data_IF_090938428750
#
_entry.id   IF_090938428750
#
_cell.length_a   1.000
_cell.length_b   1.000
_cell.length_c   1.000
_cell.angle_alpha   90.00
_cell.angle_beta   90.00
_cell.angle_gamma   90.00
#
_symmetry.space_group_name_H-M   'P 1'
#
loop_
_entity.id
_entity.type
_entity.pdbx_description
1 polymer ?
#
# COMPACT_ATOMS: atom_id res chain seq x y z
N UNK A 1 10.38 14.01 0.66
CA UNK A 1 9.85 13.06 -0.10
C UNK A 1 8.90 14.03 -1.00
N UNK A 2 9.68 14.35 -1.78
CA UNK A 2 8.00 16.00 -2.44
C UNK A 2 8.78 16.04 -3.86
N UNK A 3 8.99 15.10 -4.74
CA UNK A 3 9.39 15.56 -6.49
C UNK A 3 8.83 15.06 -7.45
N UNK A 4 7.34 14.59 -7.03
CA UNK A 4 6.33 13.99 -8.03
C UNK A 4 5.43 14.32 -8.20
N UNK A 5 5.07 15.52 -7.29
CA UNK A 5 3.54 16.36 -7.86
C UNK A 5 3.93 17.44 -8.53
N UNK A 6 4.92 18.36 -8.95
CA UNK A 6 4.70 19.36 -9.66
C UNK A 6 5.18 19.14 -11.05
N UNK A 7 5.69 17.71 -11.77
CA UNK A 7 5.73 17.42 -13.08
C UNK A 7 4.43 17.04 -14.03
N UNK A 8 3.35 16.20 -13.08
CA UNK A 8 2.34 16.24 -13.48
C UNK A 8 1.27 17.69 -14.04
N UNK A 9 1.22 18.62 -13.10
CA UNK A 9 0.43 19.78 -13.51
C UNK A 9 1.36 20.40 -14.43
N UNK A 10 2.27 20.45 -14.58
CA UNK A 10 3.12 21.30 -15.29
C UNK A 10 3.07 20.95 -16.83
N UNK A 11 3.05 18.75 -16.83
CA UNK A 11 3.24 18.96 -18.16
C UNK A 11 1.36 19.08 -18.71
N UNK A 12 0.55 18.87 -17.85
CA UNK A 12 -1.26 18.97 -18.86
C UNK A 12 -0.94 20.44 -18.82
N UNK A 13 -0.37 21.71 -18.41
CA UNK A 13 -0.86 22.87 -18.77
C UNK A 13 -0.19 22.69 -20.26
N UNK A 14 0.95 22.18 -19.98
CA UNK A 14 1.47 22.33 -21.70
C UNK A 14 1.04 22.17 -22.49
N UNK A 15 0.35 20.95 -22.13
CA UNK A 15 -0.76 19.93 -23.22
C UNK A 15 -1.73 21.02 -23.65
N UNK A 16 -2.55 21.47 -22.49
CA UNK A 16 -3.75 22.14 -23.01
C UNK A 16 -3.33 23.68 -24.08
N UNK A 17 -2.22 24.10 -24.51
CA UNK A 17 -1.73 24.94 -25.14
C UNK A 17 -1.26 24.76 -26.25
N UNK A 18 -1.18 23.26 -26.82
CA UNK A 18 -0.51 22.69 -27.91
C UNK A 18 -1.86 22.16 -28.95
N UNK A 19 -2.94 22.49 -28.78
CA UNK A 19 -4.32 22.28 -29.92
C UNK A 19 -4.14 20.66 -29.77
N UNK A 20 -4.03 19.70 -28.99
CA UNK A 20 -4.03 18.13 -29.25
C UNK A 20 -5.13 17.75 -28.86
N UNK A 21 -5.82 16.66 -30.04
CA UNK A 21 -7.34 16.52 -30.30
C UNK A 21 -7.70 15.89 -28.66
N UNK A 22 -8.86 15.74 -28.27
CA UNK A 22 -9.03 14.36 -27.38
C UNK A 22 -8.76 13.40 -27.30
N UNK A 23 -8.15 12.74 -28.56
CA UNK A 23 -8.09 10.97 -28.16
C UNK A 23 -6.62 11.30 -27.55
N UNK A 24 -6.00 12.30 -28.27
CA UNK A 24 -4.28 12.20 -27.64
C UNK A 24 -4.30 11.93 -26.06
N UNK A 25 -5.17 13.15 -25.25
CA UNK A 25 -5.08 13.51 -23.74
C UNK A 25 -5.59 12.41 -23.39
N UNK A 26 -6.86 11.46 -23.50
CA UNK A 26 -7.21 10.40 -23.07
C UNK A 26 -5.97 9.19 -23.07
N UNK A 27 -5.28 8.84 -24.23
CA UNK A 27 -4.58 7.99 -24.70
C UNK A 27 -3.60 7.80 -23.92
N UNK A 28 -2.62 9.16 -23.85
CA UNK A 28 -1.34 9.82 -21.99
C UNK A 28 -2.07 9.20 -21.16
N UNK A 29 -3.33 9.71 -20.70
CA UNK A 29 -4.42 9.73 -19.03
C UNK A 29 -3.74 7.97 -19.13
N UNK A 30 -4.48 7.17 -20.16
CA UNK A 30 -4.79 5.58 -20.02
C UNK A 30 -3.12 5.43 -20.17
N UNK A 31 -2.46 5.34 -20.81
CA UNK A 31 -0.86 4.96 -21.30
C UNK A 31 0.37 5.47 -19.37
N UNK A 32 -0.37 6.56 -18.83
CA UNK A 32 0.14 6.97 -17.32
C UNK A 32 -0.42 5.88 -16.27
N UNK A 33 -1.82 5.60 -16.59
CA UNK A 33 -2.32 4.93 -15.41
C UNK A 33 -1.92 3.62 -15.56
N UNK A 34 -1.34 3.07 -16.73
CA UNK A 34 -1.10 1.92 -17.21
C UNK A 34 0.52 1.36 -16.97
N UNK A 35 1.23 2.38 -16.30
CA UNK A 35 2.32 2.34 -15.74
C UNK A 35 3.02 2.15 -14.59
N UNK A 36 1.49 1.83 -13.96
CA UNK A 36 1.41 1.53 -12.35
C UNK A 36 2.53 0.33 -12.30
N UNK A 37 3.83 0.23 -12.06
CA UNK A 37 4.37 -0.90 -11.67
C UNK A 37 4.08 -1.67 -10.52
N UNK A 38 2.81 -2.07 -9.90
CA UNK A 38 2.16 -2.10 -8.63
C UNK A 38 2.82 -2.94 -7.75
N UNK A 39 4.03 -2.19 -6.90
CA UNK A 39 4.20 -3.15 -5.77
C UNK A 39 3.51 -3.15 -5.04
N UNK A 40 4.09 -4.66 -4.83
CA UNK A 40 3.03 -6.01 -3.50
C UNK A 40 3.84 -5.48 -2.52
N UNK A 41 2.68 -5.36 -1.66
CA UNK A 41 3.29 -4.78 -0.48
C UNK A 41 2.56 -6.00 1.17
N UNK A 42 3.86 -6.53 1.58
CA UNK A 42 3.60 -7.12 3.23
C UNK A 42 3.45 -6.47 4.09
N UNK A 43 2.45 -6.31 5.31
CA UNK A 43 2.36 -5.67 5.84
C UNK A 43 1.89 -6.82 7.45
N UNK A 44 2.00 -5.43 8.44
CA UNK A 44 1.26 -6.02 10.08
C UNK A 44 0.46 -4.90 10.25
N UNK A 45 -0.79 -5.19 11.31
CA UNK A 45 -1.76 -4.57 11.98
C UNK A 45 -1.16 -4.94 13.46
N UNK A 46 -1.44 -3.67 14.38
CA UNK A 46 -1.47 -4.04 15.22
C UNK A 46 -3.29 -3.52 15.75
N UNK A 47 -3.88 -4.30 16.10
CA UNK A 47 -5.32 -4.15 16.98
C UNK A 47 -5.08 -3.87 17.98
N UNK A 48 -6.63 -3.04 18.89
CA UNK A 48 -6.25 -2.80 20.32
C UNK A 48 -5.80 -4.07 21.24
N UNK A 49 -6.00 -5.05 20.90
CA UNK A 49 -6.01 -6.66 21.62
C UNK A 49 -4.48 -6.65 21.82
N UNK A 50 -3.91 -5.90 21.04
CA UNK A 50 -2.25 -6.65 20.66
C UNK A 50 -2.36 -7.96 20.04
N UNK A 51 -3.55 -8.11 18.95
CA UNK A 51 -3.40 -9.12 18.22
C UNK A 51 -2.60 -8.49 16.78
N UNK A 52 -2.08 -9.12 16.04
CA UNK A 52 -1.50 -8.60 15.37
C UNK A 52 -1.83 -9.27 14.07
N UNK A 53 -2.28 -9.06 12.62
CA UNK A 53 -2.89 -9.25 11.63
C UNK A 53 -1.95 -8.72 10.60
N UNK A 54 -1.44 -9.97 9.74
CA UNK A 54 -0.74 -9.90 8.53
C UNK A 54 -1.75 -10.19 7.36
N UNK A 55 -1.08 -9.41 6.52
CA UNK A 55 -1.71 -9.39 4.76
C UNK A 55 -0.97 -8.77 3.89
N UNK A 56 -1.44 -9.08 2.56
CA UNK A 56 -0.98 -8.16 1.46
C UNK A 56 -1.70 -7.30 0.42
N UNK A 57 -1.25 -6.51 0.15
CA UNK A 57 -2.00 -5.56 -1.01
C UNK A 57 -1.32 -4.72 -2.12
N UNK A 58 -1.58 -4.27 -2.64
CA UNK A 58 -0.91 -3.34 -3.96
C UNK A 58 -1.53 -1.96 -3.64
N UNK A 59 -2.27 -1.56 -2.50
CA UNK A 59 -2.67 -0.56 -2.66
C UNK A 59 -3.27 -0.75 -0.77
N UNK A 60 -1.86 0.31 0.16
CA UNK A 60 -1.77 0.32 1.61
C UNK A 60 -3.05 1.20 1.71
N UNK A 61 -3.32 2.76 0.89
CA UNK A 61 -4.16 3.62 1.40
C UNK A 61 -5.69 3.05 1.56
N UNK A 62 -5.87 2.34 0.53
CA UNK A 62 -7.33 1.75 -0.12
C UNK A 62 -7.81 0.73 1.53
N UNK A 63 -6.48 -0.03 1.61
CA UNK A 63 -6.91 -1.32 2.47
C UNK A 63 -6.37 -0.41 3.69
N UNK A 64 -6.32 0.37 4.32
CA UNK A 64 -6.11 1.18 5.88
C UNK A 64 -7.61 1.31 5.93
N UNK A 65 -7.93 2.28 5.01
CA UNK A 65 -9.15 2.83 5.33
C UNK A 65 -10.52 1.79 4.91
N UNK A 66 -10.00 0.55 4.30
CA UNK A 66 -11.46 -0.45 4.42
C UNK A 66 -11.13 -1.32 6.11
N UNK A 67 -9.68 -1.55 6.56
CA UNK A 67 -9.55 -2.07 8.09
C UNK A 67 -10.27 -0.93 8.82
N UNK A 68 -10.01 0.56 8.73
CA UNK A 68 -10.68 1.11 9.55
C UNK A 68 -12.21 1.25 9.76
N UNK A 69 -12.65 1.36 8.49
CA UNK A 69 -13.98 0.70 8.30
C UNK A 69 -14.81 2.12 7.68
N UNK A 70 -13.61 3.58 7.16
CA UNK A 70 -14.14 4.34 6.36
C UNK A 70 -14.81 3.89 4.98
N UNK A 71 -14.46 2.82 4.17
CA UNK A 71 -14.77 2.02 2.63
C UNK A 71 -15.38 0.68 3.21
N UNK A 72 -16.11 0.36 2.11
CA UNK A 72 -16.42 -1.29 2.26
C UNK A 72 -15.13 -2.10 1.55
N UNK A 73 -15.29 -3.15 1.98
CA UNK A 73 -14.37 -4.40 1.77
C UNK A 73 -12.86 -4.39 3.33
N UNK A 74 -13.30 -3.87 4.22
CA UNK A 74 -12.68 -4.78 5.19
C UNK A 74 -12.59 -6.12 5.73
N UNK A 75 -11.55 -6.83 6.18
CA UNK A 75 -11.98 -8.25 6.85
C UNK A 75 -12.63 -8.36 8.03
N UNK A 76 -13.41 -9.51 7.52
CA UNK A 76 -14.55 -9.80 8.84
C UNK A 76 -14.22 -9.30 10.21
N UNK A 77 -13.18 -9.89 10.94
CA UNK A 77 -12.39 -9.74 11.91
C UNK A 77 -11.69 -8.30 11.90
N UNK A 78 -11.07 -7.60 11.06
CA UNK A 78 -10.80 -6.01 11.29
C UNK A 78 -11.82 -4.96 11.63
N UNK A 79 -12.93 -5.28 10.87
CA UNK A 79 -13.82 -4.28 11.78
C UNK A 79 -14.22 -4.58 12.77
N UNK A 80 -14.06 -5.16 13.79
CA UNK A 80 -14.62 -5.85 14.91
C UNK A 80 -13.75 -5.24 15.96
N UNK A 81 -12.51 -4.89 15.55
CA UNK A 81 -11.23 -4.63 16.63
C UNK A 81 -10.19 -3.19 16.02
N UNK A 82 -11.22 -2.61 15.56
CA UNK A 82 -10.72 -1.15 15.17
C UNK A 82 -10.08 -0.30 16.39
N UNK A 83 -9.48 0.56 16.28
CA UNK A 83 -8.26 0.94 15.26
C UNK A 83 -7.11 0.15 15.24
N UNK A 84 -6.93 -0.23 14.21
CA UNK A 84 -5.58 -1.35 13.80
C UNK A 84 -4.66 -0.41 13.17
N UNK A 85 -3.54 -0.23 14.07
CA UNK A 85 -2.33 0.43 13.34
C UNK A 85 -1.61 -0.32 12.42
N UNK A 86 -0.85 0.18 11.84
CA UNK A 86 0.52 -0.01 10.88
C UNK A 86 1.65 -0.27 11.83
N UNK A 87 1.96 -1.51 12.06
CA UNK A 87 3.55 -1.56 12.66
C UNK A 87 4.92 -1.65 12.05
N UNK A 88 4.52 -2.57 10.45
CA UNK A 88 5.62 -2.83 10.30
C UNK A 88 4.65 -3.10 7.93
N UNK A 89 5.72 -2.64 7.36
CA UNK A 89 5.51 -2.62 5.61
C UNK A 89 6.54 -3.02 5.18
N UNK A 90 6.53 -4.00 4.14
CA UNK A 90 7.89 -4.40 3.26
C UNK A 90 7.15 -4.41 1.63
N UNK A 91 8.16 -3.65 0.83
CA UNK A 91 7.62 -4.05 -0.56
C UNK A 91 7.83 -5.07 -0.92
N UNK A 92 7.58 -5.46 -2.14
CA UNK A 92 7.99 -6.57 -3.05
C UNK A 92 7.45 -6.32 -4.41
N UNK A 93 8.29 -7.19 -5.32
CA UNK A 93 8.14 -6.82 -6.60
C UNK A 93 6.76 -7.55 -7.22
N UNK A 94 6.37 -8.23 -6.64
CA UNK A 94 5.35 -9.47 -6.68
C UNK A 94 4.27 -10.19 -6.09
N UNK A 95 3.14 -10.69 -6.54
CA UNK A 95 2.17 -10.84 -5.56
C UNK A 95 2.35 -12.27 -5.31
N UNK A 96 3.30 -13.08 -5.63
CA UNK A 96 3.34 -14.51 -5.70
C UNK A 96 4.36 -14.66 -4.42
N UNK A 97 5.38 -13.61 -4.70
CA UNK A 97 6.30 -13.24 -3.38
C UNK A 97 6.06 -12.39 -2.09
N UNK A 98 4.66 -11.71 -2.36
CA UNK A 98 4.03 -11.15 -1.28
C UNK A 98 3.23 -12.13 -0.59
N UNK A 99 2.54 -13.02 -0.84
CA UNK A 99 2.08 -14.19 -0.48
C UNK A 99 3.15 -15.37 0.10
N UNK A 100 4.26 -15.67 -0.50
CA UNK A 100 5.47 -16.33 0.06
C UNK A 100 5.58 -15.77 1.17
N UNK A 101 6.11 -14.42 1.74
CA UNK A 101 6.42 -13.66 2.61
C UNK A 101 5.09 -13.59 3.73
N UNK A 102 4.35 -13.20 3.15
CA UNK A 102 3.10 -13.94 4.40
C UNK A 102 2.65 -15.10 5.38
N UNK A 103 2.95 -15.81 4.22
CA UNK A 103 2.93 -16.96 4.78
C UNK A 103 4.19 -17.06 5.72
N UNK A 104 5.37 -16.86 5.74
CA UNK A 104 6.34 -16.94 6.26
C UNK A 104 5.96 -16.20 7.76
N UNK A 105 5.67 -15.43 7.79
CA UNK A 105 5.08 -14.15 8.46
C UNK A 105 4.51 -14.99 9.78
N UNK A 106 3.54 -15.89 8.76
CA UNK A 106 1.82 -15.81 9.70
C UNK A 106 2.69 -17.00 10.29
N UNK A 107 3.55 -18.37 10.06
CA UNK A 107 4.09 -19.19 10.65
C UNK A 107 5.33 -18.76 11.52
N UNK A 108 5.72 -17.62 11.55
CA UNK A 108 6.59 -16.79 12.95
C UNK A 108 5.86 -17.41 14.51
N UNK A 109 6.62 -17.18 15.45
CA UNK A 109 6.25 -17.10 16.54
C UNK A 109 5.59 -15.78 17.20
N UNK A 110 4.80 -15.75 18.32
CA UNK A 110 5.10 -14.15 18.64
C UNK A 110 6.32 -13.06 18.86
N UNK A 111 7.33 -13.69 19.26
CA UNK A 111 8.36 -12.56 19.40
C UNK A 111 8.91 -13.04 18.71
N UNK A 112 9.07 -13.69 17.19
CA UNK A 112 9.88 -13.40 15.97
C UNK A 112 9.13 -12.06 15.43
N UNK A 113 8.03 -12.14 15.34
CA UNK A 113 6.94 -11.22 14.57
C UNK A 113 7.47 -9.30 15.43
N UNK A 114 7.71 -9.42 16.59
CA UNK A 114 7.54 -8.02 17.70
C UNK A 114 9.33 -8.19 17.33
N UNK A 115 10.04 -9.07 16.84
CA UNK A 115 11.97 -8.37 16.47
C UNK A 115 11.72 -8.22 15.25
N UNK A 116 10.72 -8.88 14.50
CA UNK A 116 10.76 -8.30 13.12
C UNK A 116 10.39 -6.74 12.81
N UNK A 117 9.17 -6.09 14.02
CA UNK A 117 8.79 -4.99 13.75
C UNK A 117 9.89 -3.95 14.68
N UNK A 118 10.44 -4.64 15.40
CA UNK A 118 11.73 -4.07 16.48
C UNK A 118 12.79 -3.51 15.83
N UNK A 119 13.49 -4.58 14.99
CA UNK A 119 14.36 -4.11 13.69
C UNK A 119 13.84 -2.83 12.42
N UNK A 120 12.86 -3.29 12.32
CA UNK A 120 12.39 -2.21 11.42
C UNK A 120 12.22 -0.94 11.70
N UNK A 121 11.44 -0.65 12.60
CA UNK A 121 11.77 0.60 13.12
C UNK A 121 12.88 1.41 13.75
N UNK A 122 13.70 0.56 14.28
CA UNK A 122 15.39 0.92 14.36
C UNK A 122 16.02 1.17 12.85
N UNK A 123 15.66 0.69 11.90
CA UNK A 123 16.35 1.27 10.40
C UNK A 123 15.98 2.55 10.19
N UNK A 124 14.61 2.90 10.36
CA UNK A 124 14.01 3.73 9.74
C UNK A 124 14.36 5.28 10.78
N UNK A 125 14.62 5.13 11.76
CA UNK A 125 15.19 6.46 13.17
C UNK A 125 16.59 6.76 12.74
#
# INVERSE_FOLDING_TARGET
MEKYGNFELFFFEKLQGLKIGWGIMNYAKVSMSKLDNKTWQVYLLQCVNDALYCGVTNDMDKRLRQHNGEIVGGAKYTRANTPCKLVYQEQVKDRSTALKRECKIKAMTRNDKWLLISNDLIITK
#
